data_IF_501612150716
#
_entry.id   IF_501612150716
#
_cell.length_a   1.000
_cell.length_b   1.000
_cell.length_c   1.000
_cell.angle_alpha   90.00
_cell.angle_beta   90.00
_cell.angle_gamma   90.00
#
_symmetry.space_group_name_H-M   'P 1'
#
loop_
_entity.id
_entity.type
_entity.pdbx_description
1 polymer ?
#
# COMPACT_ATOMS: atom_id res chain seq x y z
N UNK A 1 -9.70 -18.53 -10.99
CA UNK A 1 -8.91 -17.24 -10.53
C UNK A 1 -8.21 -17.78 -9.56
N UNK A 2 -7.23 -17.34 -8.95
CA UNK A 2 -5.95 -17.80 -7.83
C UNK A 2 -6.76 -16.52 -6.74
N UNK A 3 -7.07 -17.31 -5.60
CA UNK A 3 -7.32 -16.92 -4.65
C UNK A 3 -6.63 -15.74 -3.74
N UNK A 4 -6.96 -14.92 -3.18
CA UNK A 4 -6.78 -13.72 -2.68
C UNK A 4 -4.98 -13.91 -2.12
N UNK A 5 -5.26 -15.62 -0.65
CA UNK A 5 -3.98 -15.52 -0.44
C UNK A 5 -2.93 -15.45 -1.54
N UNK A 6 -3.31 -16.27 -3.07
CA UNK A 6 -2.23 -16.93 -3.70
C UNK A 6 -1.64 -15.19 -4.45
N UNK A 7 -2.59 -14.21 -4.47
CA UNK A 7 -2.46 -13.47 -5.10
C UNK A 7 -1.08 -12.68 -4.46
N UNK A 8 -2.08 -12.66 -2.88
CA UNK A 8 -1.02 -11.39 -1.50
C UNK A 8 0.65 -12.01 -2.24
N UNK A 9 0.53 -13.14 -1.87
CA UNK A 9 1.85 -13.85 -1.69
C UNK A 9 2.92 -14.08 -3.15
N UNK A 10 2.28 -13.44 -4.28
CA UNK A 10 3.14 -13.55 -5.45
C UNK A 10 3.40 -12.02 -5.77
N UNK A 11 2.82 -11.09 -4.58
CA UNK A 11 3.41 -9.52 -4.77
C UNK A 11 4.97 -9.17 -4.49
N UNK A 12 5.59 -8.55 -4.87
CA UNK A 12 7.08 -8.48 -4.35
C UNK A 12 7.40 -8.36 -2.53
N UNK A 13 8.84 -8.91 -2.72
CA UNK A 13 9.14 -7.60 -1.03
C UNK A 13 9.06 -6.30 -1.60
N UNK A 14 9.32 -5.97 -0.48
CA UNK A 14 9.42 -4.35 -0.18
C UNK A 14 10.79 -3.73 -1.01
N UNK A 15 11.97 -4.40 -0.39
CA UNK A 15 13.38 -3.95 -1.44
C UNK A 15 13.33 -4.36 -2.70
N UNK A 16 12.45 -5.19 -3.18
CA UNK A 16 12.36 -5.36 -4.55
C UNK A 16 11.19 -4.38 -5.39
N UNK A 17 10.60 -3.77 -4.79
CA UNK A 17 9.55 -2.91 -5.10
C UNK A 17 10.09 -1.54 -4.94
N UNK A 18 10.83 -1.06 -4.07
CA UNK A 18 11.64 0.26 -3.63
C UNK A 18 12.80 0.29 -5.09
N UNK A 19 13.93 -0.78 -5.26
CA UNK A 19 14.40 -1.14 -6.07
C UNK A 19 13.74 -1.07 -7.35
N UNK A 20 12.93 -0.93 -7.83
CA UNK A 20 12.10 -0.54 -9.08
C UNK A 20 11.68 0.31 -9.07
N UNK A 21 11.35 1.27 -8.16
CA UNK A 21 10.41 2.32 -8.55
C UNK A 21 11.87 3.48 -8.01
N UNK A 22 12.67 3.89 -9.40
CA UNK A 22 13.57 4.85 -9.20
C UNK A 22 13.31 6.05 -9.38
N UNK A 23 12.40 6.29 -10.55
CA UNK A 23 12.03 7.87 -11.39
C UNK A 23 11.30 8.48 -10.55
N UNK A 24 11.23 8.17 -9.13
CA UNK A 24 9.34 8.48 -8.48
C UNK A 24 9.28 9.95 -8.66
N UNK A 25 9.39 10.52 -8.68
CA UNK A 25 9.12 12.47 -9.05
C UNK A 25 8.33 12.78 -10.05
N UNK A 26 8.99 11.96 -11.77
CA UNK A 26 8.36 12.10 -12.47
C UNK A 26 6.87 11.31 -12.46
N UNK A 27 6.97 9.86 -12.16
CA UNK A 27 5.71 9.19 -12.00
C UNK A 27 4.60 9.67 -11.03
N UNK A 28 4.75 10.40 -10.11
CA UNK A 28 4.08 10.61 -9.12
C UNK A 28 3.46 12.10 -9.79
N UNK A 29 4.09 12.87 -10.60
CA UNK A 29 3.84 13.79 -10.96
C UNK A 29 3.17 13.43 -12.36
N UNK A 30 2.92 12.55 -12.85
CA UNK A 30 1.99 12.41 -14.01
C UNK A 30 0.88 11.65 -13.17
N UNK A 31 0.72 11.73 -12.18
CA UNK A 31 -0.19 10.60 -11.51
C UNK A 31 -1.16 11.54 -10.85
N UNK A 32 -0.63 12.27 -10.68
CA UNK A 32 -1.44 13.37 -9.40
C UNK A 32 -2.35 13.92 -10.81
N UNK A 33 -2.06 14.15 -11.80
CA UNK A 33 -3.12 14.89 -12.40
C UNK A 33 -4.60 14.23 -12.97
N UNK A 34 -4.00 12.86 -12.85
CA UNK A 34 -5.00 11.83 -12.60
C UNK A 34 -6.00 11.42 -11.50
N UNK A 35 -5.18 11.70 -10.19
CA UNK A 35 -5.73 11.36 -8.97
C UNK A 35 -6.56 12.77 -8.83
N UNK A 36 -6.27 14.27 -9.29
CA UNK A 36 -7.16 15.35 -8.98
C UNK A 36 -8.48 15.49 -9.48
N UNK A 37 -8.69 14.23 -10.45
CA UNK A 37 -9.91 13.90 -11.20
C UNK A 37 -11.28 13.42 -10.33
N UNK A 38 -10.55 12.94 -9.38
CA UNK A 38 -10.71 11.65 -8.08
C UNK A 38 -10.77 12.50 -6.81
N UNK A 39 -11.06 14.13 -6.93
CA UNK A 39 -10.51 14.52 -5.46
C UNK A 39 -9.89 14.12 -4.94
N UNK A 40 -8.85 13.20 -4.70
CA UNK A 40 -7.33 12.44 -4.13
C UNK A 40 -8.63 11.75 -2.75
N UNK A 41 -9.09 11.08 -3.72
CA UNK A 41 -10.07 10.24 -2.48
C UNK A 41 -8.89 8.70 -2.60
N UNK A 42 -8.21 8.34 -3.09
CA UNK A 42 -7.02 7.79 -3.62
C UNK A 42 -5.83 8.12 -4.11
N UNK A 43 -5.04 7.44 -3.17
CA UNK A 43 -3.48 7.98 -3.35
C UNK A 43 -2.97 6.50 -3.50
N UNK A 44 -1.70 7.15 -3.87
CA UNK A 44 -0.37 5.67 -4.66
C UNK A 44 0.10 4.82 -3.30
N UNK A 45 0.56 3.48 -3.66
CA UNK A 45 0.99 2.76 -3.07
C UNK A 45 1.63 2.11 -3.38
N UNK A 46 3.40 1.26 -2.50
CA UNK A 46 4.31 0.68 -3.30
C UNK A 46 3.40 -0.50 -2.76
N UNK A 47 3.24 -1.35 -4.21
CA UNK A 47 2.99 -2.80 -3.82
C UNK A 47 3.79 -3.95 -3.32
N UNK A 48 4.06 -4.38 -1.81
CA UNK A 48 4.94 -5.45 -1.37
C UNK A 48 3.35 -6.32 -0.30
N UNK A 49 4.21 -7.11 0.07
CA UNK A 49 3.65 -7.99 0.96
C UNK A 49 4.59 -7.65 2.46
N UNK A 50 3.40 -8.29 3.50
CA UNK A 50 4.94 -8.16 4.58
C UNK A 50 4.76 -9.39 5.32
N UNK A 51 3.88 -10.54 4.80
CA UNK A 51 4.08 -11.82 5.10
C UNK A 51 3.45 -12.75 4.56
N UNK A 52 3.53 -13.88 4.51
CA UNK A 52 2.76 -15.03 3.58
C UNK A 52 0.99 -15.77 4.24
N UNK A 53 0.23 -15.49 3.59
CA UNK A 53 -1.54 -16.16 3.24
C UNK A 53 -1.31 -17.26 3.50
N UNK A 54 -2.01 -18.17 4.28
CA UNK A 54 -2.10 -19.33 4.36
C UNK A 54 -3.66 -18.96 3.20
N UNK A 55 -4.35 -20.53 3.09
CA UNK A 55 -5.82 -20.61 1.95
C UNK A 55 -6.60 -20.06 3.04
N UNK A 56 -7.80 -19.51 2.47
CA UNK A 56 -8.78 -18.48 3.13
C UNK A 56 -8.52 -17.29 3.80
N UNK A 57 -7.36 -16.74 4.31
CA UNK A 57 -6.38 -15.69 4.25
C UNK A 57 -6.95 -14.36 3.85
N UNK A 58 -6.99 -13.15 4.19
CA UNK A 58 -6.69 -11.88 3.83
C UNK A 58 -5.38 -11.14 4.66
N UNK A 59 -4.99 -10.01 4.27
CA UNK A 59 -4.40 -9.32 5.37
C UNK A 59 -5.88 -8.09 5.42
N UNK A 60 -6.13 -8.05 7.06
CA UNK A 60 -7.21 -7.18 7.34
C UNK A 60 -6.85 -6.48 8.33
N UNK A 61 -6.80 -5.29 8.04
CA UNK A 61 -6.13 -4.00 9.17
C UNK A 61 -7.59 -3.53 9.96
N UNK A 62 -7.58 -3.51 11.00
CA UNK A 62 -8.14 -3.14 12.66
C UNK A 62 -7.40 -2.10 13.14
N UNK A 63 -7.65 -0.94 13.35
CA UNK A 63 -6.92 0.26 13.73
C UNK A 63 -5.45 0.06 13.65
N UNK A 64 -4.06 -0.08 14.17
CA UNK A 64 -3.45 -0.18 14.12
C UNK A 64 -2.31 -0.94 13.98
N UNK A 65 -3.45 -2.12 13.61
CA UNK A 65 -2.97 -3.64 13.27
C UNK A 65 -3.69 -4.46 11.61
N UNK A 66 -2.65 -4.88 10.77
CA UNK A 66 -2.91 -5.33 10.05
C UNK A 66 -2.39 -6.84 10.20
N UNK A 67 -3.39 -8.02 9.90
CA UNK A 67 -3.02 -8.93 10.19
C UNK A 67 -3.25 -9.78 9.11
N UNK A 68 -3.14 -11.25 8.81
CA UNK A 68 -3.49 -12.61 8.24
C UNK A 68 -5.20 -13.17 9.19
N UNK A 69 -5.97 -13.18 8.64
CA UNK A 69 -7.33 -13.92 8.83
C UNK A 69 -8.29 -13.89 8.08
N UNK A 70 -9.37 -15.24 9.05
CA UNK A 70 -9.52 -16.23 7.97
C UNK A 70 -11.27 -15.73 7.44
N UNK A 71 -11.65 -15.28 6.13
CA UNK A 71 -12.35 -14.47 5.31
C UNK A 71 -13.93 -15.19 6.24
N UNK A 72 -13.44 -16.15 6.86
CA UNK A 72 -15.00 -17.24 7.36
C UNK A 72 -15.48 -16.60 8.29
N UNK A 73 -14.09 -15.95 9.23
CA UNK A 73 -14.66 -15.36 10.74
C UNK A 73 -14.97 -13.75 10.76
N UNK A 74 -14.84 -13.34 9.65
CA UNK A 74 -15.27 -11.68 9.26
C UNK A 74 -16.62 -11.37 8.92
N UNK A 75 -17.18 -10.40 9.60
CA UNK A 75 -18.36 -11.24 9.11
C UNK A 75 -18.52 -9.94 7.96
N UNK A 76 -17.67 -8.62 7.72
CA UNK A 76 -17.68 -7.79 6.95
C UNK A 76 -16.16 -6.92 6.77
N UNK A 77 -16.17 -6.74 5.43
CA UNK A 77 -14.62 -6.16 5.23
C UNK A 77 -14.65 -5.64 4.08
N UNK A 78 -14.24 -4.01 4.24
CA UNK A 78 -13.94 -3.76 2.47
C UNK A 78 -12.66 -3.63 1.67
N UNK A 79 -12.33 -3.35 0.82
CA UNK A 79 -10.72 -2.95 0.36
C UNK A 79 -10.16 -2.21 0.31
N UNK A 80 -9.14 -2.14 0.79
CA UNK A 80 -8.08 -0.58 1.25
C UNK A 80 -6.80 -0.82 0.21
N UNK A 81 -6.31 -1.38 -0.58
CA UNK A 81 -5.59 -1.52 -1.03
C UNK A 81 -5.59 -1.95 -2.46
N UNK A 82 -5.52 -1.82 -3.60
CA UNK A 82 -5.56 -2.40 -5.22
C UNK A 82 -4.60 -2.40 -5.64
N UNK A 83 -3.85 -3.50 -6.62
CA UNK A 83 -3.07 -3.34 -7.53
C UNK A 83 -3.68 -2.72 -8.65
N UNK A 84 -2.31 -2.00 -9.87
CA UNK A 84 -2.52 -1.75 -10.72
C UNK A 84 -3.95 -1.87 -11.97
N UNK A 85 -4.17 -3.73 -12.23
CA UNK A 85 -5.40 -4.22 -12.35
C UNK A 85 -6.89 -4.12 -12.04
N UNK A 86 -6.67 -3.52 -10.52
CA UNK A 86 -8.03 -3.14 -9.55
C UNK A 86 -8.49 -4.51 -9.00
N UNK A 87 -7.54 -5.44 -8.97
CA UNK A 87 -7.98 -6.38 -7.91
C UNK A 87 -7.71 -5.83 -6.54
N UNK A 88 -8.38 -6.08 -5.41
CA UNK A 88 -7.98 -5.66 -4.30
C UNK A 88 -6.77 -6.84 -3.46
N UNK A 89 -6.03 -6.20 -2.21
CA UNK A 89 -4.99 -7.27 -2.28
C UNK A 89 -4.90 -7.19 -0.34
N UNK A 90 -5.22 -6.49 0.17
CA UNK A 90 -5.49 -5.71 1.75
C UNK A 90 -6.56 -4.73 1.88
N UNK A 91 -7.12 -5.26 2.88
CA UNK A 91 -8.77 -5.29 3.53
C UNK A 91 -8.72 -4.43 4.83
N UNK A 92 -9.53 -3.67 4.97
CA UNK A 92 -9.88 -2.83 6.72
C UNK A 92 -11.47 -3.11 6.91
N UNK A 93 -11.95 -3.59 8.19
CA UNK A 93 -12.96 -3.51 8.92
C UNK A 93 -14.02 -2.49 8.26
N UNK A 94 -12.83 -1.08 8.38
CA UNK A 94 -13.86 0.19 7.96
C UNK A 94 -14.34 0.11 6.53
N UNK A 95 -15.53 0.80 6.68
CA UNK A 95 -16.13 1.08 5.12
C UNK A 95 -15.07 1.82 4.24
N UNK A 96 -14.70 1.70 3.37
CA UNK A 96 -13.89 1.76 2.03
C UNK A 96 -14.83 2.10 0.50
N UNK A 97 -14.43 3.15 -0.12
CA UNK A 97 -14.86 3.21 -1.73
C UNK A 97 -13.83 2.60 -2.39
N UNK A 98 -14.11 2.02 -3.66
CA UNK A 98 -13.86 0.78 -4.83
C UNK A 98 -13.17 2.33 -5.21
N UNK A 99 -12.12 2.25 -6.26
CA UNK A 99 -12.07 2.95 -7.17
C UNK A 99 -12.50 3.10 -8.45
N UNK A 100 -13.43 4.08 -9.23
CA UNK A 100 -14.16 3.68 -10.02
C UNK A 100 -13.29 3.43 -11.70
N UNK A 101 -13.69 2.52 -12.41
CA UNK A 101 -13.43 1.35 -13.45
C UNK A 101 -12.42 2.56 -14.16
N UNK A 102 -13.19 3.52 -14.63
CA UNK A 102 -12.00 4.57 -15.63
C UNK A 102 -11.01 5.28 -14.50
N UNK A 103 -10.60 5.27 -13.61
CA UNK A 103 -9.67 5.68 -12.63
C UNK A 103 -8.46 4.26 -12.63
N UNK A 104 -9.11 2.89 -12.48
CA UNK A 104 -8.65 2.08 -12.74
C UNK A 104 -7.71 1.94 -14.17
N UNK A 105 -8.73 1.76 -15.37
CA UNK A 105 -7.66 1.59 -16.20
C UNK A 105 -6.94 2.54 -16.83
N UNK A 106 -7.31 4.00 -16.49
CA UNK A 106 -6.45 4.87 -16.82
C UNK A 106 -5.07 5.07 -15.56
N UNK A 107 -4.78 4.68 -14.66
CA UNK A 107 -3.89 4.39 -13.97
C UNK A 107 -3.04 3.48 -14.52
N UNK A 108 -3.54 2.33 -14.75
CA UNK A 108 -3.33 0.56 -15.22
C UNK A 108 -2.29 0.83 -16.49
N UNK A 109 -2.81 2.10 -17.61
CA UNK A 109 -2.17 2.47 -18.68
C UNK A 109 -0.99 2.84 -18.35
N UNK A 110 -1.00 4.17 -17.53
CA UNK A 110 0.25 5.05 -17.30
C UNK A 110 1.74 4.14 -16.52
N UNK A 111 0.98 3.03 -15.81
CA UNK A 111 1.99 2.44 -14.82
C UNK A 111 2.32 1.11 -15.86
N UNK A 112 1.90 0.75 -16.97
CA UNK A 112 1.87 -0.38 -17.91
C UNK A 112 2.98 0.52 -18.76
N UNK A 113 2.79 1.74 -19.24
CA UNK A 113 4.26 2.37 -20.17
C UNK A 113 5.38 2.55 -19.61
N UNK A 114 5.40 2.58 -18.44
CA UNK A 114 6.35 2.88 -17.39
C UNK A 114 6.96 1.26 -17.12
N UNK A 115 6.23 0.33 -16.92
CA UNK A 115 6.99 -0.84 -16.48
C UNK A 115 6.64 -1.00 -14.90
N UNK A 116 5.31 -0.39 -14.22
CA UNK A 116 5.50 -0.36 -12.82
C UNK A 116 3.89 -0.86 -12.13
N UNK A 117 3.38 -1.68 -13.19
CA UNK A 117 2.41 -2.17 -12.82
C UNK A 117 2.28 -2.98 -11.88
N UNK A 118 3.17 -3.65 -11.46
CA UNK A 118 3.78 -5.18 -10.56
C UNK A 118 3.82 -4.23 -9.33
N UNK A 119 4.30 -2.82 -9.20
CA UNK A 119 5.08 -2.37 -8.05
C UNK A 119 4.03 -1.10 -7.50
N UNK A 120 3.22 -0.55 -8.21
CA UNK A 120 2.38 0.76 -8.37
C UNK A 120 1.01 0.28 -7.95
N UNK A 121 0.11 0.67 -6.82
CA UNK A 121 -0.73 0.62 -6.57
C UNK A 121 -1.95 1.63 -6.36
N UNK A 122 -3.09 1.58 -5.37
CA UNK A 122 -3.99 2.54 -5.63
C UNK A 122 -4.42 2.08 -4.01
N UNK A 123 -4.56 2.80 -2.84
CA UNK A 123 -5.00 2.96 -1.96
C UNK A 123 -6.29 3.77 -1.76
N UNK A 124 -7.01 4.01 -0.86
CA UNK A 124 -7.91 4.67 -0.11
C UNK A 124 -7.80 5.93 0.98
N UNK A 125 -7.64 6.87 0.32
CA UNK A 125 -6.74 7.88 1.36
C UNK A 125 -7.94 8.34 2.88
N UNK A 126 -7.17 8.18 4.35
CA UNK A 126 -8.70 8.05 5.18
C UNK A 126 -7.73 9.64 6.04
N UNK A 127 -8.49 10.15 6.96
CA UNK A 127 -7.78 10.77 7.75
C UNK A 127 -8.29 12.56 6.77
N UNK A 128 -7.89 13.70 7.73
CA UNK A 128 -8.06 14.97 7.37
C UNK A 128 -6.75 15.30 7.08
N UNK A 129 -6.37 16.37 6.17
CA UNK A 129 -5.24 17.10 5.67
C UNK A 129 -3.90 17.19 6.91
N UNK A 130 -4.63 16.70 8.08
CA UNK A 130 -3.20 17.12 9.40
C UNK A 130 -3.12 15.68 10.18
N UNK A 131 -3.18 14.71 9.23
CA UNK A 131 -3.15 13.65 9.62
C UNK A 131 -1.34 13.22 9.67
N UNK A 132 -0.99 12.51 10.64
CA UNK A 132 0.74 12.82 10.48
C UNK A 132 1.36 11.54 10.19
N UNK A 133 2.37 11.49 9.77
CA UNK A 133 2.92 10.52 8.68
C UNK A 133 3.11 9.37 9.75
N UNK A 134 2.83 8.32 9.41
CA UNK A 134 2.94 7.00 9.99
C UNK A 134 4.35 5.65 9.51
N UNK A 135 4.98 4.96 10.56
CA UNK A 135 6.02 4.08 9.90
C UNK A 135 5.05 2.35 10.08
N UNK A 136 4.94 2.24 9.37
CA UNK A 136 4.37 0.59 9.51
C UNK A 136 5.81 -0.38 9.73
N UNK A 137 5.57 -1.47 10.40
CA UNK A 137 6.74 -2.81 10.94
C UNK A 137 6.44 -3.52 10.88
N UNK A 138 6.91 -5.07 10.80
CA UNK A 138 6.39 -6.33 10.56
C UNK A 138 6.68 -7.10 12.11
N UNK A 139 5.79 -7.61 12.86
CA UNK A 139 6.04 -8.44 14.04
C UNK A 139 5.59 -9.86 13.72
N UNK A 140 6.04 -10.73 13.40
CA UNK A 140 5.90 -12.20 13.38
C UNK A 140 4.60 -12.26 11.99
N UNK A 141 3.53 -12.08 11.79
CA UNK A 141 2.60 -12.16 10.81
C UNK A 141 2.20 -10.66 11.09
N UNK A 142 1.96 -9.85 11.84
CA UNK A 142 0.96 -8.56 11.79
C UNK A 142 1.70 -7.42 11.45
N UNK A 143 1.95 -6.46 10.63
CA UNK A 143 1.83 -5.16 10.24
C UNK A 143 1.17 -4.60 11.18
N UNK A 144 2.08 -3.36 11.90
CA UNK A 144 1.37 -2.60 13.22
C UNK A 144 1.92 -1.10 12.50
N UNK A 145 1.08 -0.12 12.94
CA UNK A 145 1.60 1.36 12.64
C UNK A 145 1.42 1.89 13.84
N UNK A 146 2.16 3.42 13.67
CA UNK A 146 2.13 4.10 14.80
C UNK A 146 2.68 5.64 14.08
N UNK A 147 2.68 6.80 14.60
CA UNK A 147 3.11 8.41 13.96
C UNK A 147 4.69 7.84 14.09
N UNK A 148 5.37 8.02 13.25
CA UNK A 148 6.93 8.05 12.43
C UNK A 148 7.30 8.97 14.23
N UNK A 149 8.32 8.65 14.63
CA UNK A 149 9.08 9.66 15.36
C UNK A 149 10.84 9.88 14.52
N UNK A 150 11.35 10.35 15.56
CA UNK A 150 12.51 10.88 14.90
C UNK A 150 13.83 9.96 15.23
N UNK A 151 13.60 9.05 15.95
CA UNK A 151 14.38 8.05 15.74
C UNK A 151 14.21 7.16 14.61
N UNK A 152 12.39 6.78 14.63
CA UNK A 152 12.18 5.85 13.26
C UNK A 152 13.11 6.44 12.06
N UNK A 153 13.37 7.53 11.22
CA UNK A 153 13.81 7.96 10.47
C UNK A 153 15.65 7.70 10.38
N UNK A 154 15.92 7.88 11.38
CA UNK A 154 17.50 6.95 11.56
C UNK A 154 17.42 5.67 11.03
N UNK A 155 16.38 4.88 11.57
CA UNK A 155 16.81 3.51 10.23
C UNK A 155 16.22 3.44 8.89
N UNK A 156 16.38 4.42 7.78
CA UNK A 156 16.24 4.61 6.39
C UNK A 156 14.97 4.11 6.10
N UNK A 157 13.95 4.24 6.69
CA UNK A 157 12.28 3.32 6.44
C UNK A 157 12.50 3.85 4.76
N UNK A 158 11.61 2.98 4.08
CA UNK A 158 11.13 3.05 3.15
C UNK A 158 10.11 3.47 2.74
N UNK A 159 10.32 4.87 1.72
CA UNK A 159 8.78 5.34 1.88
C UNK A 159 7.29 4.37 0.91
N UNK A 160 6.52 4.33 1.03
CA UNK A 160 5.54 3.16 0.69
C UNK A 160 4.23 3.91 0.18
N UNK A 161 3.52 5.37 0.55
CA UNK A 161 2.25 5.86 0.57
C UNK A 161 2.97 7.41 0.37
N UNK A 162 1.98 7.73 -1.24
CA UNK A 162 1.75 9.30 -1.28
C UNK A 162 0.51 9.56 -1.69
N UNK A 163 0.13 10.42 -0.85
CA UNK A 163 -0.77 11.31 -1.58
C UNK A 163 -0.20 12.84 -2.10
N UNK A 164 -1.42 13.44 -2.75
CA UNK A 164 -1.30 14.25 -3.56
C UNK A 164 -2.79 15.70 -3.00
N UNK A 165 -3.46 15.12 -1.97
CA UNK A 165 -4.09 16.36 -1.39
C UNK A 165 -3.72 17.38 -0.18
N UNK A 166 -2.82 17.08 0.63
CA UNK A 166 -2.20 17.62 1.88
C UNK A 166 -1.77 19.00 1.31
N UNK A 167 -2.49 19.91 1.28
CA UNK A 167 -1.95 20.90 1.19
C UNK A 167 -2.44 22.09 0.31
N UNK A 168 -2.37 23.57 0.53
CA UNK A 168 -3.05 24.52 -0.44
C UNK A 168 -1.62 25.06 -1.08
N UNK A 169 -0.93 25.80 -1.85
CA UNK A 169 -1.10 24.52 -2.90
C UNK A 169 -1.27 23.02 -2.81
N UNK A 170 -1.70 22.03 -3.71
CA UNK A 170 -1.56 21.11 -3.79
C UNK A 170 -0.27 20.15 -3.32
N UNK A 171 0.64 19.46 -2.19
CA UNK A 171 1.53 19.00 -1.77
C UNK A 171 1.44 17.40 -2.20
N UNK A 172 2.59 17.27 -2.64
CA UNK A 172 2.66 15.67 -2.72
C UNK A 172 3.67 15.50 -0.81
N UNK A 173 2.79 14.57 -0.17
CA UNK A 173 3.23 13.93 0.88
C UNK A 173 3.38 12.29 0.95
N UNK A 174 4.70 12.25 1.86
CA UNK A 174 4.67 11.01 2.26
C UNK A 174 3.80 10.67 2.99
N UNK A 175 3.23 9.44 3.53
CA UNK A 175 2.26 9.55 4.57
C UNK A 175 2.64 8.27 5.14
N UNK A 176 2.70 7.23 4.17
CA UNK A 176 3.83 6.07 4.89
C UNK A 176 5.02 5.43 4.82
N UNK A 177 5.64 5.32 5.67
CA UNK A 177 7.25 4.34 5.30
C UNK A 177 6.75 2.98 6.32
N UNK A 178 7.84 2.26 5.73
CA UNK A 178 7.90 0.82 5.66
C UNK A 178 9.56 0.82 6.24
N UNK A 179 9.70 -0.20 7.34
CA UNK A 179 10.55 -0.24 8.13
C UNK A 179 10.93 -1.13 7.52
N UNK A 180 12.43 -1.74 6.79
CA UNK A 180 12.96 -2.62 5.73
C UNK A 180 13.74 -3.64 6.59
N UNK A 181 14.20 -3.60 8.12
CA UNK A 181 14.44 -4.72 8.81
C UNK A 181 13.69 -6.11 8.98
N UNK A 182 12.49 -5.48 8.97
CA UNK A 182 11.44 -6.37 9.89
C UNK A 182 10.13 -6.83 8.94
N UNK A 183 9.72 -5.76 7.47
CA UNK A 183 9.00 -6.16 6.70
C UNK A 183 9.77 -7.55 5.77
N UNK A 184 9.28 -7.91 4.87
CA UNK A 184 9.35 -9.29 4.50
C UNK A 184 10.52 -8.93 3.04
N UNK A 185 12.03 -9.08 3.45
CA UNK A 185 12.80 -8.45 2.72
C UNK A 185 13.75 -9.81 1.50
N UNK A 186 14.06 -9.73 0.32
CA UNK A 186 14.78 -11.06 0.08
C UNK A 186 15.95 -11.60 0.55
N UNK A 187 16.50 -10.86 1.99
CA UNK A 187 17.34 -11.50 2.79
C UNK A 187 16.94 -11.73 4.07
N UNK A 188 15.81 -12.23 4.29
CA UNK A 188 15.19 -12.68 5.88
C UNK A 188 14.36 -13.50 6.38
N UNK A 189 14.08 -14.53 5.33
CA UNK A 189 13.65 -15.54 5.15
C UNK A 189 13.90 -17.12 5.42
N UNK A 190 15.58 -16.91 6.37
CA UNK A 190 15.94 -18.26 6.82
C UNK A 190 15.46 -18.02 7.99
N UNK A 191 14.62 -18.99 7.82
CA UNK A 191 13.23 -19.70 9.50
C UNK A 191 14.22 -19.19 10.56
N UNK A 192 13.46 -18.66 11.54
CA UNK A 192 13.24 -19.70 12.96
C UNK A 192 12.07 -19.59 13.09
#
# INVERSE_FOLDING_TARGET
>A
MAGVATLYNSLPTLGEADEQFVNRHVMLHALSSLLAQYEYAFGLYLVHAHCKLAEGEIMLATGNVSQPELTENIPTYYPERWLSTGEPYEFTVRRTEKPPTELIDEFQRIVKDSKLQGILGLYHIEGDKAAPAIIEWTEGRKNLTREITDDDKTGEPIQTAWDFGRGDPVTMSCTIYCDQRTTRNSSNHKSM
#
